data_IF_762279922066
#
_entry.id   IF_762279922066
#
_cell.length_a   1.000
_cell.length_b   1.000
_cell.length_c   1.000
_cell.angle_alpha   90.00
_cell.angle_beta   90.00
_cell.angle_gamma   90.00
#
_symmetry.space_group_name_H-M   'P 1'
#
loop_
_entity.id
_entity.type
_entity.pdbx_description
1 polymer ?
#
# COMPACT_ATOMS: atom_id res chain seq x y z
N UNK A 1 8.29 24.73 47.67
CA UNK A 1 7.49 25.51 48.10
C UNK A 1 6.00 25.60 49.13
N UNK A 2 5.40 24.74 48.79
CA UNK A 2 3.92 24.79 49.29
C UNK A 2 4.19 24.28 51.07
N UNK A 3 5.20 22.96 51.26
CA UNK A 3 5.49 22.72 52.69
C UNK A 3 6.41 23.91 53.53
N UNK A 4 6.76 24.65 52.92
CA UNK A 4 7.42 26.01 53.67
C UNK A 4 6.69 26.71 53.95
N UNK A 5 5.60 26.95 53.06
CA UNK A 5 4.53 28.26 53.60
C UNK A 5 3.67 27.46 54.61
N UNK A 6 3.29 26.00 54.34
CA UNK A 6 2.67 25.73 55.51
C UNK A 6 3.21 25.34 56.92
N UNK A 7 4.83 25.00 57.10
CA UNK A 7 5.69 25.47 58.25
C UNK A 7 5.67 27.07 58.40
N UNK A 8 5.81 27.95 57.97
CA UNK A 8 5.62 29.62 58.48
C UNK A 8 4.09 29.55 58.82
N UNK A 9 2.92 28.96 58.40
CA UNK A 9 1.69 29.43 58.94
C UNK A 9 1.42 29.00 60.30
N UNK A 10 2.21 27.31 60.89
CA UNK A 10 2.27 27.23 61.70
C UNK A 10 2.85 27.69 62.90
N UNK A 11 4.22 28.66 62.58
CA UNK A 11 4.91 29.43 63.39
C UNK A 11 3.84 30.46 63.76
N UNK A 12 3.60 30.87 62.40
CA UNK A 12 2.94 32.44 63.00
C UNK A 12 1.26 32.30 64.21
N UNK A 13 0.78 31.02 63.79
CA UNK A 13 -0.73 30.63 64.55
C UNK A 13 0.35 30.58 66.23
N UNK A 14 1.42 29.82 66.51
CA UNK A 14 1.95 29.17 67.81
C UNK A 14 2.16 30.73 68.30
N UNK A 15 2.56 31.84 67.88
CA UNK A 15 2.89 33.30 68.39
C UNK A 15 1.71 34.10 68.75
N UNK A 16 0.71 33.79 68.41
CA UNK A 16 -0.82 34.72 68.65
C UNK A 16 -1.45 33.99 70.35
N UNK A 17 -0.24 33.45 71.03
CA UNK A 17 -0.24 32.33 72.13
C UNK A 17 -1.20 33.05 73.09
N UNK A 18 -1.77 34.14 73.63
CA UNK A 18 -2.52 34.33 75.09
C UNK A 18 -4.26 34.36 75.00
N UNK A 19 -4.59 34.30 73.74
CA UNK A 19 -6.13 34.50 73.88
C UNK A 19 -6.81 32.61 73.51
N UNK A 20 -7.13 32.67 74.78
CA UNK A 20 -7.53 30.99 75.38
C UNK A 20 -9.35 30.68 74.53
N UNK A 21 -9.46 31.54 73.79
CA UNK A 21 -10.88 31.22 73.06
C UNK A 21 -11.49 30.72 72.17
N UNK A 22 -10.14 30.38 70.98
CA UNK A 22 -10.21 29.98 69.99
C UNK A 22 -9.94 28.10 70.39
N UNK A 23 -10.10 27.53 71.39
CA UNK A 23 -9.05 26.10 70.97
C UNK A 23 -10.29 25.07 71.20
N UNK A 24 -11.41 25.42 70.87
CA UNK A 24 -12.40 24.22 70.96
C UNK A 24 -13.51 24.21 69.75
N UNK A 25 -12.76 24.66 68.29
CA UNK A 25 -13.02 24.21 66.97
C UNK A 25 -12.09 23.40 66.07
N UNK A 26 -10.80 23.14 67.07
CA UNK A 26 -9.33 22.58 66.31
C UNK A 26 -9.58 21.11 66.06
N UNK A 27 -10.60 20.66 66.75
CA UNK A 27 -10.63 18.93 66.65
C UNK A 27 -11.35 18.24 65.90
N UNK A 28 -11.30 18.64 64.75
CA UNK A 28 -11.59 17.57 63.56
C UNK A 28 -9.89 17.51 62.93
N UNK A 29 -10.06 16.36 62.81
CA UNK A 29 -9.11 15.80 61.90
C UNK A 29 -8.86 16.14 60.53
N UNK A 30 -8.65 17.09 60.33
CA UNK A 30 -8.22 17.77 58.76
C UNK A 30 -6.75 17.16 58.39
N UNK A 31 -7.02 15.41 58.28
CA UNK A 31 -6.02 14.23 57.79
C UNK A 31 -5.37 14.94 56.56
N UNK A 32 -6.00 13.66 55.56
CA UNK A 32 -5.96 13.52 54.31
C UNK A 32 -6.80 14.35 53.25
N UNK A 33 -7.98 15.13 53.99
CA UNK A 33 -8.84 15.70 53.56
C UNK A 33 -8.21 16.78 52.81
N UNK A 34 -7.32 17.20 53.74
CA UNK A 34 -6.93 19.09 53.59
C UNK A 34 -5.99 18.59 51.84
N UNK A 35 -5.81 17.36 51.58
CA UNK A 35 -4.75 17.84 49.98
C UNK A 35 -5.51 17.80 48.89
N UNK A 36 -6.95 17.05 49.07
CA UNK A 36 -7.89 16.64 48.58
C UNK A 36 -8.07 17.95 47.42
N UNK A 37 -8.78 18.82 47.35
CA UNK A 37 -8.79 20.06 46.86
C UNK A 37 -7.50 20.63 45.95
N UNK A 38 -6.47 20.74 46.90
CA UNK A 38 -5.16 20.87 45.79
C UNK A 38 -5.21 19.87 44.97
N UNK A 39 -4.71 18.63 45.28
CA UNK A 39 -5.13 17.91 44.43
C UNK A 39 -5.57 17.62 43.12
N UNK A 40 -7.17 18.21 43.24
CA UNK A 40 -8.36 18.07 42.52
C UNK A 40 -7.58 19.10 41.32
N UNK A 41 -7.74 20.40 42.04
CA UNK A 41 -6.73 21.44 41.12
C UNK A 41 -5.67 20.93 40.18
N UNK A 42 -5.07 20.46 40.89
CA UNK A 42 -2.94 20.08 39.43
C UNK A 42 -4.01 18.85 38.51
N UNK A 43 -4.69 17.81 39.32
CA UNK A 43 -5.19 17.39 38.13
C UNK A 43 -6.41 17.70 37.15
N UNK A 44 -6.88 18.69 37.50
CA UNK A 44 -8.15 19.37 36.56
C UNK A 44 -7.12 20.44 35.69
N UNK A 45 -5.50 20.78 36.34
CA UNK A 45 -4.70 21.51 35.74
C UNK A 45 -3.81 20.52 34.48
N UNK A 46 -3.55 19.39 35.10
CA UNK A 46 -3.02 18.46 33.84
C UNK A 46 -3.69 17.80 32.92
N UNK A 47 -5.06 17.45 33.18
CA UNK A 47 -5.96 17.31 31.90
C UNK A 47 -6.40 18.64 31.38
N UNK A 48 -6.22 19.21 31.54
CA UNK A 48 -6.36 20.81 30.55
C UNK A 48 -4.94 21.07 30.05
N UNK A 49 -3.91 21.36 30.36
CA UNK A 49 -2.61 20.67 29.57
C UNK A 49 -2.77 19.54 28.65
N UNK A 50 -2.80 18.27 28.91
CA UNK A 50 -2.95 17.35 28.18
C UNK A 50 -3.89 17.76 27.01
N UNK A 51 -5.00 18.40 27.57
CA UNK A 51 -6.18 18.84 26.58
C UNK A 51 -5.53 20.44 25.08
N UNK A 52 -4.56 20.85 26.02
CA UNK A 52 -4.32 21.76 24.76
C UNK A 52 -3.02 21.70 23.84
N UNK A 53 -2.37 20.49 24.42
CA UNK A 53 -1.42 20.02 23.85
C UNK A 53 -1.77 19.54 22.26
N UNK A 54 -2.97 18.91 22.34
CA UNK A 54 -3.56 18.12 21.00
C UNK A 54 -2.93 16.94 20.78
N UNK A 55 -2.87 15.90 21.48
CA UNK A 55 -1.84 15.08 21.08
C UNK A 55 -2.43 14.29 19.92
N UNK A 56 -1.86 14.55 18.18
CA UNK A 56 -1.76 14.19 17.34
C UNK A 56 -1.03 13.03 17.53
N UNK A 57 -1.97 11.84 16.98
CA UNK A 57 -1.44 10.41 16.56
C UNK A 57 -1.59 10.24 15.44
N UNK A 58 -0.31 10.09 14.59
CA UNK A 58 -0.87 9.90 13.06
C UNK A 58 -1.29 8.67 13.51
N UNK A 59 -2.32 8.20 12.80
CA UNK A 59 -2.83 6.88 12.22
C UNK A 59 -2.40 6.61 10.81
N UNK A 60 -1.35 6.13 10.95
CA UNK A 60 -1.09 5.56 9.15
C UNK A 60 -2.29 3.88 9.36
N UNK A 61 -3.33 4.79 8.81
CA UNK A 61 -4.43 3.67 7.68
C UNK A 61 -3.17 2.82 6.68
N UNK A 62 -3.33 1.71 7.11
CA UNK A 62 -2.89 1.13 5.61
C UNK A 62 -3.43 1.63 4.34
N UNK A 63 -2.99 2.26 3.83
CA UNK A 63 -3.72 2.21 2.55
C UNK A 63 -3.18 1.39 1.45
N UNK A 64 -3.82 0.69 1.15
CA UNK A 64 -3.92 -0.54 0.02
C UNK A 64 -3.81 0.53 -1.09
N UNK A 65 -2.16 0.42 -1.41
CA UNK A 65 -1.50 1.01 -2.52
C UNK A 65 -1.42 -0.39 -2.87
N UNK A 66 -2.04 -0.81 -4.35
CA UNK A 66 -1.87 -1.65 -5.28
C UNK A 66 -1.28 -1.15 -6.69
N UNK A 67 -0.61 -2.32 -7.19
CA UNK A 67 0.05 -1.74 -8.63
C UNK A 67 -1.23 -2.67 -9.72
N UNK A 68 -1.64 -2.76 -10.80
CA UNK A 68 -2.94 -3.98 -11.45
C UNK A 68 -1.81 -3.54 -12.84
N UNK A 69 -1.51 -4.43 -13.46
CA UNK A 69 -0.71 -4.42 -15.01
C UNK A 69 -2.11 -5.04 -15.86
N UNK A 70 -2.44 -4.33 -16.98
CA UNK A 70 -3.70 -4.91 -17.43
C UNK A 70 -2.70 -5.19 -18.93
N UNK A 71 -2.13 -6.42 -19.04
CA UNK A 71 -1.63 -7.02 -20.08
C UNK A 71 -2.33 -7.20 -21.11
N UNK A 72 -2.57 -6.84 -22.71
CA UNK A 72 -3.50 -7.03 -23.55
C UNK A 72 -2.88 -7.54 -24.79
N UNK A 73 -3.23 -8.53 -24.72
CA UNK A 73 -3.04 -9.63 -26.06
C UNK A 73 -3.64 -8.62 -27.41
N UNK A 74 -2.48 -8.20 -28.57
CA UNK A 74 -3.00 -6.92 -29.27
C UNK A 74 -2.92 -8.17 -30.92
N UNK A 75 -2.48 -9.57 -30.71
CA UNK A 75 -2.13 -10.24 -31.66
C UNK A 75 -3.82 -10.51 -32.97
N UNK A 76 -3.25 -11.27 -34.15
CA UNK A 76 -4.20 -11.03 -35.16
C UNK A 76 -5.31 -11.82 -35.08
N UNK A 77 -4.91 -12.62 -33.42
CA UNK A 77 -6.80 -13.93 -33.41
C UNK A 77 -7.38 -12.63 -32.63
N UNK A 78 -6.98 -11.54 -31.74
CA UNK A 78 -7.75 -10.70 -31.74
C UNK A 78 -9.07 -9.94 -32.02
N UNK A 79 -8.58 -10.03 -33.43
CA UNK A 79 -9.52 -9.57 -34.41
C UNK A 79 -10.94 -10.94 -35.19
N UNK A 80 -11.08 -11.41 -34.15
CA UNK A 80 -12.08 -12.15 -34.55
C UNK A 80 -13.19 -12.06 -33.96
N UNK A 81 -14.43 -12.02 -34.29
CA UNK A 81 -15.58 -11.57 -34.04
C UNK A 81 -16.69 -12.71 -33.91
N UNK A 82 -15.96 -13.56 -32.88
CA UNK A 82 -16.72 -14.21 -32.35
C UNK A 82 -17.58 -13.60 -30.47
N UNK A 83 -16.99 -12.69 -30.60
CA UNK A 83 -17.09 -11.62 -29.64
C UNK A 83 -17.93 -10.50 -30.41
N UNK A 84 -18.70 -9.92 -30.18
CA UNK A 84 -19.04 -8.46 -31.02
C UNK A 84 -18.46 -7.21 -29.96
N UNK A 85 -18.00 -6.37 -30.52
CA UNK A 85 -17.95 -6.61 -32.30
C UNK A 85 -16.39 -7.38 -32.36
N UNK A 86 -15.49 -7.34 -31.48
CA UNK A 86 -14.22 -8.26 -31.64
C UNK A 86 -13.50 -8.60 -30.32
N UNK A 87 -13.10 -10.09 -30.04
CA UNK A 87 -12.50 -9.93 -29.10
C UNK A 87 -11.45 -9.20 -28.57
N UNK A 88 -11.14 -7.86 -29.13
CA UNK A 88 -9.89 -7.47 -28.80
C UNK A 88 -11.27 -6.03 -28.07
N UNK A 89 -12.13 -5.82 -28.81
CA UNK A 89 -13.15 -4.82 -28.33
C UNK A 89 -13.97 -5.29 -27.35
N UNK A 90 -14.14 -6.54 -26.65
CA UNK A 90 -14.87 -6.81 -25.76
C UNK A 90 -13.59 -6.78 -24.51
N UNK A 91 -12.46 -7.14 -24.86
CA UNK A 91 -11.16 -6.83 -23.80
C UNK A 91 -11.30 -5.72 -23.38
N UNK A 92 -11.02 -4.55 -24.55
CA UNK A 92 -11.20 -3.38 -24.03
C UNK A 92 -12.27 -2.50 -22.88
N UNK A 93 -13.53 -3.68 -23.46
CA UNK A 93 -14.75 -2.89 -23.07
C UNK A 93 -14.88 -3.65 -21.34
N UNK A 94 -14.23 -4.73 -21.22
CA UNK A 94 -14.08 -5.63 -19.46
C UNK A 94 -13.34 -4.76 -19.01
N UNK A 95 -11.84 -4.19 -19.58
CA UNK A 95 -10.98 -3.26 -18.98
C UNK A 95 -11.29 -1.68 -18.38
N UNK A 96 -12.37 -1.25 -19.23
CA UNK A 96 -13.02 0.02 -18.74
C UNK A 96 -13.26 -0.10 -17.76
N UNK A 97 -14.57 -1.16 -17.70
CA UNK A 97 -15.47 -1.49 -16.82
C UNK A 97 -14.71 -2.21 -15.58
N UNK A 98 -13.56 -2.53 -15.56
CA UNK A 98 -12.29 -2.88 -14.22
C UNK A 98 -11.76 -1.51 -13.36
N UNK A 99 -11.17 -1.15 -15.05
CA UNK A 99 -10.81 0.78 -14.20
C UNK A 99 -11.84 1.41 -13.19
N UNK A 100 -13.05 1.67 -13.58
CA UNK A 100 -13.96 2.44 -13.07
C UNK A 100 -14.45 1.96 -12.23
N UNK A 101 -14.14 0.58 -11.61
CA UNK A 101 -14.37 0.01 -9.90
C UNK A 101 -13.22 -0.09 -9.18
N UNK A 102 -12.75 0.26 -9.81
CA UNK A 102 -10.95 0.40 -9.08
C UNK A 102 -10.88 1.59 -8.02
N UNK A 103 -10.48 1.63 -6.43
CA UNK A 103 -9.75 2.80 -5.69
C UNK A 103 -8.86 3.81 -6.52
N UNK A 104 -9.13 5.05 -6.30
CA UNK A 104 -8.17 6.35 -6.51
C UNK A 104 -7.04 5.72 -5.81
N UNK A 105 -6.71 4.71 -4.87
CA UNK A 105 -5.03 4.43 -4.69
C UNK A 105 -4.49 3.24 -5.05
N UNK A 106 -5.13 2.99 -6.04
CA UNK A 106 -4.15 1.49 -7.30
C UNK A 106 -4.21 2.79 -8.55
N UNK A 107 -2.65 2.00 -8.32
CA UNK A 107 -1.72 2.20 -9.71
C UNK A 107 -2.33 1.34 -10.88
N UNK A 108 -2.96 1.67 -11.90
CA UNK A 108 -2.85 0.88 -13.21
C UNK A 108 -1.96 1.37 -14.06
N UNK A 109 -1.36 0.68 -14.85
CA UNK A 109 -0.63 0.43 -16.17
C UNK A 109 -0.95 -0.44 -17.14
N UNK A 110 -0.92 -0.48 -18.45
CA UNK A 110 -1.71 -0.77 -19.47
C UNK A 110 0.34 -1.56 -20.49
N UNK A 111 0.27 -2.64 -20.10
CA UNK A 111 1.01 -3.48 -21.62
C UNK A 111 0.42 -3.59 -22.82
N UNK A 112 0.80 -3.80 -23.62
CA UNK A 112 0.33 -4.48 -24.98
C UNK A 112 1.41 -5.57 -25.28
N UNK A 113 1.11 -6.55 -25.66
CA UNK A 113 2.34 -7.87 -26.28
C UNK A 113 1.59 -8.48 -27.89
N UNK A 114 2.17 -8.87 -28.30
CA UNK A 114 2.11 -9.72 -29.54
C UNK A 114 3.12 -10.36 -29.46
N UNK A 115 4.17 -10.57 -30.67
CA UNK A 115 5.76 -11.19 -30.90
C UNK A 115 6.44 -10.16 -29.61
N UNK A 116 6.16 -9.27 -29.05
CA UNK A 116 7.05 -8.86 -28.41
C UNK A 116 6.22 -8.14 -27.34
N UNK A 117 6.46 -7.17 -25.91
CA UNK A 117 5.79 -6.37 -25.09
C UNK A 117 6.34 -5.17 -25.36
N UNK A 118 4.91 -4.20 -24.94
CA UNK A 118 5.63 -2.71 -24.95
C UNK A 118 4.72 -2.01 -23.55
N UNK A 119 5.46 -1.79 -22.80
CA UNK A 119 4.77 -0.92 -21.69
C UNK A 119 4.29 0.57 -22.50
N UNK A 120 2.98 0.38 -22.57
CA UNK A 120 2.25 1.45 -23.40
C UNK A 120 1.87 2.44 -22.23
N UNK A 121 1.24 2.17 -21.32
CA UNK A 121 0.90 2.95 -20.26
C UNK A 121 1.73 2.84 -18.43
N UNK A 122 2.90 3.25 -18.18
CA UNK A 122 3.19 3.02 -16.90
C UNK A 122 2.65 2.96 -15.80
N UNK A 123 2.47 2.26 -14.94
CA UNK A 123 1.40 2.62 -13.47
C UNK A 123 1.06 4.06 -12.88
N UNK A 124 0.05 4.28 -13.07
CA UNK A 124 -0.62 5.60 -12.63
C UNK A 124 -1.79 5.55 -11.97
N UNK A 125 -2.08 6.36 -11.36
CA UNK A 125 -3.71 6.98 -10.82
C UNK A 125 -4.63 7.82 -11.72
N UNK A 126 -3.76 7.94 -12.76
CA UNK A 126 -4.64 9.09 -13.90
C UNK A 126 -4.98 8.14 -14.70
N UNK A 127 -6.54 7.79 -13.96
CA UNK A 127 -8.02 7.10 -14.88
C UNK A 127 -8.16 7.42 -16.42
N UNK A 128 -8.40 8.41 -16.34
CA UNK A 128 -8.21 9.26 -18.13
C UNK A 128 -7.08 8.86 -18.92
N UNK A 129 -6.12 8.85 -18.64
CA UNK A 129 -4.62 8.67 -19.13
C UNK A 129 -4.90 7.02 -19.52
N UNK A 130 -4.96 5.96 -18.38
CA UNK A 130 -5.59 4.65 -18.68
C UNK A 130 -6.19 4.43 -19.91
N UNK A 131 -7.38 4.99 -19.43
CA UNK A 131 -8.82 4.52 -20.85
C UNK A 131 -8.42 4.75 -21.72
N UNK A 132 -8.09 6.39 -22.18
CA UNK A 132 -7.48 6.86 -23.23
C UNK A 132 -6.22 6.07 -23.82
N UNK A 133 -5.58 5.49 -23.21
CA UNK A 133 -4.16 4.37 -23.75
C UNK A 133 -5.11 2.87 -24.11
N UNK A 134 -6.36 2.49 -23.53
CA UNK A 134 -6.72 1.10 -23.64
C UNK A 134 -7.32 1.61 -24.80
N UNK A 135 -8.25 2.66 -25.21
CA UNK A 135 -8.94 2.77 -26.75
C UNK A 135 -7.61 2.85 -27.64
N UNK A 136 -6.84 3.20 -27.80
CA UNK A 136 -5.74 3.22 -28.77
C UNK A 136 -5.24 1.55 -29.26
N UNK A 137 -5.12 0.85 -28.18
CA UNK A 137 -4.76 -0.71 -28.60
C UNK A 137 -5.24 -0.88 -29.58
N UNK A 138 -4.32 -1.61 -31.12
CA UNK A 138 -4.95 -1.68 -32.12
C UNK A 138 -3.86 -2.96 -32.06
N UNK A 139 -4.10 -4.01 -32.91
CA UNK A 139 -3.99 -5.43 -33.12
C UNK A 139 -2.89 -5.58 -34.09
N UNK A 140 -1.94 -6.47 -33.64
CA UNK A 140 -0.02 -6.48 -34.51
C UNK A 140 0.25 -7.76 -34.35
N UNK A 141 0.36 -8.35 -35.38
CA UNK A 141 1.41 -9.46 -34.85
C UNK A 141 0.91 -11.45 -34.59
N UNK A 142 2.04 -11.60 -34.13
CA UNK A 142 1.55 -12.96 -33.44
C UNK A 142 1.26 -12.86 -31.61
N UNK A 143 1.39 -14.12 -30.91
CA UNK A 143 0.96 -14.07 -29.47
C UNK A 143 2.37 -14.71 -28.93
N UNK A 144 3.01 -13.34 -27.62
CA UNK A 144 3.94 -14.16 -26.62
C UNK A 144 3.39 -14.11 -25.45
N UNK A 145 2.91 -15.07 -24.47
CA UNK A 145 2.36 -14.89 -23.69
C UNK A 145 3.49 -14.23 -22.31
N UNK A 146 4.29 -15.12 -22.60
CA UNK A 146 5.93 -14.98 -21.82
C UNK A 146 6.19 -13.78 -21.74
N UNK A 147 6.49 -12.95 -22.82
CA UNK A 147 6.75 -11.72 -23.32
C UNK A 147 5.72 -10.51 -22.57
N UNK A 148 4.58 -10.93 -22.54
CA UNK A 148 3.32 -10.25 -21.61
C UNK A 148 3.63 -10.07 -20.38
N UNK A 149 3.79 -11.43 -19.60
CA UNK A 149 3.90 -10.98 -18.35
C UNK A 149 5.35 -10.45 -17.97
N UNK A 150 6.39 -10.85 -19.08
CA UNK A 150 7.82 -10.00 -18.36
C UNK A 150 7.75 -8.93 -18.27
N UNK A 151 7.30 -7.99 -19.68
CA UNK A 151 7.13 -6.70 -19.88
C UNK A 151 6.06 -6.12 -18.62
N UNK A 152 5.44 -7.33 -18.19
CA UNK A 152 4.36 -6.00 -16.76
C UNK A 152 5.07 -6.57 -15.94
N UNK A 153 5.96 -7.25 -15.30
CA UNK A 153 7.19 -7.73 -14.63
C UNK A 153 8.23 -6.48 -14.54
N UNK A 154 8.64 -5.93 -15.52
CA UNK A 154 9.15 -5.01 -15.78
C UNK A 154 8.36 -3.56 -15.66
N UNK A 155 7.19 -3.25 -15.96
CA UNK A 155 6.12 -2.12 -15.69
C UNK A 155 6.03 -2.22 -14.11
N UNK A 156 5.85 -3.03 -13.22
CA UNK A 156 6.02 -2.56 -11.92
C UNK A 156 7.01 -2.80 -11.17
N UNK A 157 8.36 -3.00 -11.79
CA UNK A 157 9.35 -2.94 -10.80
C UNK A 157 10.27 -1.77 -11.84
N UNK A 158 9.27 -0.72 -12.34
CA UNK A 158 9.85 0.72 -12.67
C UNK A 158 11.03 0.88 -13.92
N UNK A 159 11.80 -0.37 -13.37
CA UNK A 159 13.14 -0.55 -14.60
C UNK A 159 13.31 -2.06 -15.28
N UNK A 160 13.61 -1.78 -16.50
CA UNK A 160 14.47 -2.90 -17.61
C UNK A 160 14.99 -4.09 -16.34
N UNK A 161 14.26 -5.59 -16.08
CA UNK A 161 14.90 -6.27 -15.43
C UNK A 161 15.96 -6.77 -16.09
N UNK A 162 17.25 -7.35 -15.53
CA UNK A 162 18.11 -7.91 -16.19
C UNK A 162 18.34 -9.47 -16.22
N UNK A 163 17.27 -10.07 -16.17
CA UNK A 163 16.67 -10.89 -16.89
C UNK A 163 16.90 -11.73 -18.13
N UNK A 164 17.98 -12.91 -18.44
CA UNK A 164 17.82 -13.41 -19.95
C UNK A 164 16.88 -14.70 -20.02
N UNK A 165 15.64 -13.90 -20.62
CA UNK A 165 14.33 -15.05 -20.63
C UNK A 165 14.87 -15.93 -21.99
N UNK A 166 15.74 -15.78 -22.25
CA UNK A 166 16.11 -16.98 -23.26
C UNK A 166 16.35 -17.90 -22.82
N UNK A 167 17.79 -17.27 -21.66
CA UNK A 167 17.94 -18.85 -20.87
C UNK A 167 17.03 -19.52 -20.13
N UNK A 168 16.65 -18.68 -19.19
CA UNK A 168 14.76 -19.29 -18.76
C UNK A 168 13.95 -20.52 -19.51
N UNK A 169 13.85 -20.46 -20.77
CA UNK A 169 13.48 -21.43 -21.52
C UNK A 169 14.12 -22.35 -22.33
N UNK A 170 15.74 -22.52 -21.86
CA UNK A 170 16.22 -23.19 -21.60
C UNK A 170 16.75 -24.61 -21.04
N UNK A 171 16.42 -23.89 -19.82
CA UNK A 171 16.59 -24.66 -18.04
C UNK A 171 15.63 -25.36 -17.74
N UNK A 172 13.79 -25.11 -18.53
CA UNK A 172 13.14 -25.82 -17.95
C UNK A 172 13.49 -27.21 -18.31
N UNK A 173 14.16 -27.21 -19.52
CA UNK A 173 14.71 -28.34 -20.38
C UNK A 173 15.28 -29.21 -19.03
N UNK A 174 16.24 -28.48 -18.49
CA UNK A 174 17.28 -29.11 -17.81
C UNK A 174 17.00 -29.02 -16.14
N UNK A 175 16.72 -30.12 -15.34
CA UNK A 175 16.23 -29.77 -13.77
C UNK A 175 17.36 -28.96 -13.31
N UNK A 176 17.49 -28.21 -13.65
CA UNK A 176 18.59 -26.83 -13.15
C UNK A 176 17.97 -25.54 -12.85
N UNK A 177 16.89 -25.61 -12.51
CA UNK A 177 16.14 -24.09 -12.18
C UNK A 177 16.92 -23.28 -11.62
N UNK A 178 17.41 -22.07 -11.71
CA UNK A 178 17.86 -20.98 -10.83
C UNK A 178 17.07 -21.20 -9.55
N UNK A 179 17.77 -21.50 -8.17
CA UNK A 179 17.21 -21.17 -7.31
C UNK A 179 16.49 -20.15 -6.59
N UNK A 180 15.62 -20.35 -6.21
CA UNK A 180 13.87 -19.14 -5.98
C UNK A 180 14.49 -17.86 -5.61
N UNK A 181 15.40 -17.43 -4.80
CA UNK A 181 16.39 -16.88 -4.12
C UNK A 181 17.44 -16.31 -4.83
N UNK A 182 17.89 -16.65 -6.08
CA UNK A 182 18.54 -15.88 -7.24
C UNK A 182 17.60 -15.17 -7.95
N UNK A 183 16.31 -15.37 -8.68
CA UNK A 183 15.07 -15.04 -9.23
C UNK A 183 14.59 -13.67 -8.38
N UNK A 184 14.56 -14.09 -7.37
CA UNK A 184 13.53 -13.19 -6.35
C UNK A 184 14.82 -11.85 -5.99
N UNK A 185 16.27 -12.21 -5.81
CA UNK A 185 17.51 -11.27 -5.78
C UNK A 185 17.06 -10.14 -7.18
N UNK A 186 17.16 -11.02 -8.37
CA UNK A 186 17.35 -10.41 -8.97
C UNK A 186 16.01 -9.25 -9.78
N UNK A 187 14.89 -10.05 -9.74
CA UNK A 187 13.41 -9.33 -9.81
C UNK A 187 12.87 -8.40 -8.97
N UNK A 188 13.03 -8.67 -7.42
CA UNK A 188 12.44 -7.81 -6.24
C UNK A 188 11.10 -8.36 -6.18
N UNK A 189 10.62 -7.74 -4.88
CA UNK A 189 9.07 -8.81 -4.57
C UNK A 189 8.31 -7.70 -4.23
N UNK A 190 6.94 -7.94 -4.96
CA UNK A 190 5.92 -7.24 -5.17
C UNK A 190 4.25 -7.75 -5.04
N UNK A 191 4.22 -7.29 -3.26
CA UNK A 191 2.95 -8.59 -3.10
C UNK A 191 1.71 -7.81 -3.07
N UNK A 192 1.98 -6.63 -3.35
CA UNK A 192 0.24 -5.88 -3.57
C UNK A 192 0.45 -5.29 -5.24
N UNK A 193 1.23 -6.03 -5.86
CA UNK A 193 1.46 -6.07 -7.15
C UNK A 193 0.54 -7.10 -8.56
N UNK A 194 -0.36 -7.14 -9.11
CA UNK A 194 -0.96 -8.21 -9.91
C UNK A 194 -1.24 -7.80 -11.30
N UNK A 195 -0.79 -9.07 -12.46
CA UNK A 195 -0.89 -9.41 -13.49
C UNK A 195 -2.07 -9.71 -14.04
N UNK A 196 -3.23 -9.10 -15.00
CA UNK A 196 -4.00 -9.24 -15.66
C UNK A 196 -3.88 -9.23 -17.01
N UNK A 197 -4.04 -10.90 -17.49
CA UNK A 197 -3.77 -11.30 -18.97
C UNK A 197 -5.15 -11.19 -19.64
N UNK A 198 -4.83 -10.48 -20.71
CA UNK A 198 -6.39 -10.54 -21.75
C UNK A 198 -5.75 -11.07 -22.82
N UNK A 199 -5.88 -12.49 -22.88
CA UNK A 199 -5.75 -13.09 -24.66
C UNK A 199 -7.18 -13.89 -24.92
N UNK A 200 -6.69 -14.63 -25.58
CA UNK A 200 -7.54 -15.53 -26.52
C UNK A 200 -6.76 -17.20 -26.04
N UNK A 201 -5.84 -16.76 -25.39
CA UNK A 201 -5.02 -18.38 -24.85
C UNK A 201 -4.33 -18.69 -25.40
N UNK A 202 -3.83 -18.71 -26.57
CA UNK A 202 -3.26 -19.08 -28.01
C UNK A 202 -1.34 -18.48 -27.52
N UNK A 203 -0.85 -19.30 -27.45
CA UNK A 203 0.70 -18.84 -27.39
C UNK A 203 1.55 -19.36 -28.23
N UNK A 204 2.47 -18.82 -29.55
CA UNK A 204 3.00 -19.06 -30.86
C UNK A 204 4.44 -18.85 -30.84
N UNK A 205 4.65 -18.21 -29.94
CA UNK A 205 6.17 -17.85 -29.94
C UNK A 205 6.92 -17.63 -28.11
N UNK A 206 8.33 -18.28 -27.98
CA UNK A 206 8.54 -17.61 -26.64
C UNK A 206 8.46 -16.57 -26.27
N UNK A 207 8.55 -15.90 -25.23
CA UNK A 207 9.30 -17.38 -23.64
C UNK A 207 8.02 -18.40 -23.90
N UNK A 208 8.50 -19.34 -22.60
CA UNK A 208 7.46 -20.86 -22.09
C UNK A 208 6.48 -19.68 -21.30
N UNK A 209 5.23 -19.54 -21.68
CA UNK A 209 4.60 -18.40 -20.22
C UNK A 209 4.78 -18.88 -18.95
N UNK A 210 4.94 -20.41 -18.79
CA UNK A 210 4.89 -20.92 -17.45
C UNK A 210 6.16 -20.78 -16.86
N UNK A 211 7.40 -20.60 -17.08
CA UNK A 211 8.70 -20.04 -17.30
C UNK A 211 8.50 -18.60 -16.44
N UNK A 212 8.25 -17.99 -17.29
CA UNK A 212 7.94 -16.65 -17.23
C UNK A 212 6.94 -16.27 -15.35
N UNK A 213 5.95 -16.96 -15.70
CA UNK A 213 4.76 -17.14 -14.35
C UNK A 213 5.83 -17.50 -13.08
N UNK A 214 6.09 -18.54 -13.26
CA UNK A 214 7.09 -18.86 -11.87
C UNK A 214 8.05 -17.74 -11.55
N UNK A 215 8.48 -16.73 -12.72
CA UNK A 215 9.42 -15.68 -12.23
C UNK A 215 8.20 -14.85 -11.63
N UNK A 216 7.60 -14.75 -12.17
CA UNK A 216 6.16 -13.10 -11.46
C UNK A 216 5.89 -14.03 -9.79
N UNK A 217 5.81 -15.32 -9.98
CA UNK A 217 4.99 -16.10 -8.42
C UNK A 217 6.16 -15.73 -7.21
N UNK A 218 7.34 -16.22 -8.04
CA UNK A 218 8.78 -15.70 -6.70
C UNK A 218 8.77 -14.11 -6.59
N UNK A 219 8.29 -13.31 -7.56
CA UNK A 219 8.21 -12.10 -7.16
C UNK A 219 7.14 -11.14 -6.13
N UNK A 220 6.29 -12.63 -6.21
CA UNK A 220 5.08 -11.98 -5.00
C UNK A 220 3.99 -11.73 -6.30
N UNK A 221 3.62 -11.36 -7.32
CA UNK A 221 2.82 -11.33 -8.33
C UNK A 221 2.13 -12.43 -8.67
#
# INVERSE_FOLDING_TARGET
VYLRLLRRRRQAAADLGPLRLVSSSAGHDVGRRRHVPPALFLGGLTFLLVGLARPEMEVSLPRVEGTVILAFDVSSSMLAEDLEPTRLAAAQAAARAFVAEQPETVQIGVVAFSNGGLVVQPPTDDETAVLATIDRLSPQGGTSLGQGIFTSLNAIAGEPLTLDVAALDANILEDDAPPDDALATAVGYYPSAVIVLLSDGENTESPDPLAVAQVAATAGV
#
